data_IF_453618689103
#
_entry.id   IF_453618689103
#
_cell.length_a   1.000
_cell.length_b   1.000
_cell.length_c   1.000
_cell.angle_alpha   90.00
_cell.angle_beta   90.00
_cell.angle_gamma   90.00
#
_symmetry.space_group_name_H-M   'P 1'
#
loop_
_entity.id
_entity.type
_entity.pdbx_description
1 polymer ?
#
# COMPACT_ATOMS: atom_id res chain seq x y z
N UNK A 1 2.15 -12.79 11.35
CA UNK A 1 1.95 -10.86 10.82
C UNK A 1 1.08 -10.34 11.30
N UNK A 2 0.57 -9.24 12.10
CA UNK A 2 -0.52 -8.52 12.53
C UNK A 2 -1.58 -8.27 10.97
N UNK A 3 -2.87 -9.56 11.31
CA UNK A 3 -3.91 -9.31 10.49
C UNK A 3 -4.73 -8.16 10.21
N UNK A 4 -4.55 -7.78 11.59
CA UNK A 4 -5.23 -5.84 12.00
C UNK A 4 -4.61 -5.05 12.11
N UNK A 5 -3.23 -4.89 11.36
CA UNK A 5 -2.43 -3.62 11.69
C UNK A 5 -2.15 -3.00 10.13
N UNK A 6 -2.67 -1.68 9.84
CA UNK A 6 -1.63 -1.25 8.60
C UNK A 6 -0.76 -0.26 8.94
N UNK A 7 0.09 0.24 7.83
CA UNK A 7 1.54 0.97 8.17
C UNK A 7 1.11 1.65 6.77
N UNK A 8 1.39 3.01 7.69
CA UNK A 8 1.53 4.05 6.16
C UNK A 8 2.94 4.39 6.18
N UNK A 9 3.53 4.13 5.19
CA UNK A 9 5.13 4.72 5.58
C UNK A 9 5.79 5.41 4.69
N UNK A 10 6.92 6.84 4.87
CA UNK A 10 7.37 7.62 4.16
C UNK A 10 8.49 7.51 4.04
N UNK A 11 9.04 7.85 2.62
CA UNK A 11 10.62 7.93 2.38
C UNK A 11 10.63 8.88 2.56
N UNK A 12 11.62 10.01 2.96
CA UNK A 12 12.12 11.45 3.41
C UNK A 12 13.35 11.42 2.29
N UNK A 13 13.21 12.73 1.41
CA UNK A 13 14.24 13.14 1.17
C UNK A 13 15.03 12.32 0.09
N UNK A 14 16.20 12.34 -0.32
CA UNK A 14 16.72 12.26 -1.92
C UNK A 14 16.52 10.80 -1.90
N UNK A 15 17.17 9.76 -1.33
CA UNK A 15 17.41 8.61 -1.26
C UNK A 15 16.93 7.52 -0.28
N UNK A 16 15.57 7.30 -0.16
CA UNK A 16 14.86 6.41 0.87
C UNK A 16 15.06 5.16 -0.10
N UNK A 17 15.05 4.61 0.63
CA UNK A 17 15.45 2.75 0.10
C UNK A 17 13.71 2.40 -0.18
N UNK A 18 13.52 2.48 -1.79
CA UNK A 18 12.12 2.40 -2.11
C UNK A 18 11.76 1.02 -2.08
N UNK A 19 12.40 0.34 -1.98
CA UNK A 19 11.88 -1.28 -1.90
C UNK A 19 11.24 -1.79 -0.49
N UNK A 20 11.80 -1.36 0.93
CA UNK A 20 11.59 -1.57 2.05
C UNK A 20 10.25 -0.51 2.19
N UNK A 21 10.65 0.60 1.99
CA UNK A 21 9.22 1.76 2.16
C UNK A 21 7.73 0.79 1.03
N UNK A 22 7.98 0.78 0.32
CA UNK A 22 7.03 -0.09 -0.70
C UNK A 22 6.34 -1.39 -0.05
N UNK A 23 7.31 -2.10 0.16
CA UNK A 23 7.17 -3.65 1.23
C UNK A 23 6.38 -3.18 2.72
N UNK A 24 6.84 -2.72 3.36
CA UNK A 24 6.21 -1.88 4.90
C UNK A 24 4.39 -1.75 4.28
N UNK A 25 3.93 -0.63 3.42
CA UNK A 25 2.91 -0.52 3.55
C UNK A 25 2.01 -1.64 2.64
N UNK A 26 2.77 -2.48 1.80
CA UNK A 26 2.02 -3.75 0.53
C UNK A 26 1.70 -4.57 1.55
N UNK A 27 2.72 -5.15 2.11
CA UNK A 27 2.26 -6.09 3.21
C UNK A 27 1.35 -6.02 4.28
N UNK A 28 1.19 -4.62 4.58
CA UNK A 28 0.12 -4.34 5.34
C UNK A 28 -1.38 -3.09 5.03
N UNK A 29 -1.74 -3.36 3.72
CA UNK A 29 -2.70 -2.88 3.23
C UNK A 29 -2.79 -1.28 3.39
N UNK A 30 -1.48 -0.73 3.79
CA UNK A 30 -1.08 0.30 3.86
C UNK A 30 -0.89 1.05 2.53
N UNK A 31 -0.50 2.45 3.04
CA UNK A 31 -0.15 3.10 1.47
C UNK A 31 1.14 3.43 2.04
N UNK A 32 2.25 3.96 1.07
CA UNK A 32 3.75 4.74 1.07
C UNK A 32 3.22 5.67 0.26
N UNK A 33 4.54 6.96 0.49
CA UNK A 33 4.67 8.19 0.19
C UNK A 33 5.96 8.18 0.09
N UNK A 34 6.52 9.16 -1.14
CA UNK A 34 8.12 9.43 -1.28
C UNK A 34 8.27 11.06 -1.38
N UNK A 35 8.42 11.95 0.46
CA UNK A 35 8.11 12.95 0.34
C UNK A 35 9.66 13.37 -0.33
N UNK A 36 9.28 14.52 -1.69
CA UNK A 36 10.62 15.13 -1.99
C UNK A 36 11.20 15.93 -0.32
N UNK A 37 12.75 16.57 -0.87
CA UNK A 37 13.38 16.95 0.22
C UNK A 37 12.85 18.74 0.00
N UNK A 38 12.80 19.54 1.04
CA UNK A 38 12.47 20.77 1.12
C UNK A 38 10.88 20.59 0.90
N UNK A 39 10.22 19.89 1.30
CA UNK A 39 8.45 20.14 1.09
C UNK A 39 8.10 20.01 2.56
N UNK A 40 7.21 20.69 2.60
CA UNK A 40 6.20 20.63 4.19
C UNK A 40 5.25 19.26 4.25
N UNK A 41 6.24 18.19 5.30
CA UNK A 41 5.89 17.04 5.65
C UNK A 41 4.29 16.97 6.25
N UNK A 42 3.63 17.79 6.31
CA UNK A 42 2.61 17.78 7.62
C UNK A 42 1.68 17.74 5.98
N UNK A 43 1.44 18.44 4.90
CA UNK A 43 0.86 17.84 4.02
C UNK A 43 0.42 16.30 3.97
N UNK A 44 1.45 15.65 3.32
CA UNK A 44 1.79 14.19 3.56
C UNK A 44 1.44 13.37 4.35
N UNK A 45 1.77 13.64 5.95
CA UNK A 45 1.04 13.20 7.21
C UNK A 45 -0.34 13.48 7.24
N UNK A 46 -1.10 14.51 6.91
CA UNK A 46 -2.20 14.66 6.68
C UNK A 46 -3.42 13.79 5.92
N UNK A 47 -2.72 13.49 4.65
CA UNK A 47 -3.32 12.92 4.22
C UNK A 47 -3.02 11.60 3.95
N UNK A 48 -2.14 10.89 4.50
CA UNK A 48 -1.83 9.54 4.97
C UNK A 48 -2.92 9.35 6.32
N UNK A 49 -2.89 10.78 7.26
CA UNK A 49 -3.73 10.12 8.57
C UNK A 49 -5.36 10.05 7.61
N UNK A 50 -5.55 10.93 6.88
CA UNK A 50 -7.28 10.59 6.32
C UNK A 50 -7.52 9.11 5.47
N UNK A 51 -6.19 8.74 5.09
CA UNK A 51 -6.32 7.32 4.81
C UNK A 51 -6.28 6.03 5.71
N UNK A 52 -5.42 6.26 7.31
CA UNK A 52 -5.50 5.55 7.63
C UNK A 52 -6.92 5.30 9.04
N UNK A 53 -7.75 6.84 8.48
CA UNK A 53 -8.77 7.07 9.30
C UNK A 53 -9.95 6.37 8.58
N UNK A 54 -9.54 5.81 7.22
CA UNK A 54 -10.80 4.97 6.34
C UNK A 54 -10.65 4.02 6.94
N UNK A 55 -11.90 2.86 7.01
CA UNK A 55 -12.12 1.90 7.27
C UNK A 55 -11.42 1.02 6.25
N UNK A 56 -10.92 0.06 6.86
CA UNK A 56 -10.49 -1.11 6.17
C UNK A 56 -11.60 -2.58 6.12
N UNK A 57 -12.08 -2.74 4.65
CA UNK A 57 -12.84 -3.82 4.48
C UNK A 57 -11.86 -5.20 4.36
N UNK A 58 -12.50 -5.92 5.37
CA UNK A 58 -11.01 -7.34 5.74
C UNK A 58 -12.45 -8.34 5.18
N UNK A 59 -11.63 -9.73 4.65
CA UNK A 59 -12.42 -10.66 4.07
C UNK A 59 -12.87 -10.49 2.90
N UNK A 60 -12.29 -10.19 2.04
CA UNK A 60 -13.14 -9.93 0.43
C UNK A 60 -12.63 -11.52 0.10
N UNK A 61 -13.58 -12.00 -0.38
CA UNK A 61 -13.75 -12.83 -1.36
C UNK A 61 -13.85 -13.01 -2.85
N UNK A 62 -13.39 -13.07 -4.10
CA UNK A 62 -14.12 -12.91 -4.99
C UNK A 62 -13.99 -14.33 -5.87
N UNK A 63 -15.32 -14.67 -6.06
CA UNK A 63 -15.58 -15.54 -6.75
C UNK A 63 -15.67 -16.00 -8.35
N UNK A 64 -14.68 -16.27 -9.13
CA UNK A 64 -14.80 -16.19 -10.27
C UNK A 64 -15.36 -17.64 -10.83
N UNK A 65 -16.56 -17.45 -11.70
CA UNK A 65 -17.23 -18.40 -12.45
C UNK A 65 -16.49 -18.79 -14.14
N UNK A 66 -15.01 -19.07 -13.54
CA UNK A 66 -14.61 -19.27 -14.86
C UNK A 66 -14.96 -20.76 -15.46
N UNK A 67 -15.22 -20.83 -16.88
CA UNK A 67 -15.14 -22.54 -17.32
C UNK A 67 -13.99 -22.62 -17.83
N UNK A 68 -14.17 -24.25 -18.20
CA UNK A 68 -12.95 -25.07 -18.24
C UNK A 68 -11.85 -24.64 -19.13
N UNK A 69 -12.22 -23.90 -19.74
CA UNK A 69 -10.97 -23.90 -21.00
C UNK A 69 -10.50 -22.06 -20.49
N UNK A 70 -10.50 -21.37 -19.92
CA UNK A 70 -9.77 -20.11 -19.06
C UNK A 70 -8.66 -20.45 -18.87
N UNK A 71 -7.80 -19.74 -19.76
CA UNK A 71 -6.27 -19.83 -19.54
C UNK A 71 -5.84 -18.58 -18.67
N UNK A 72 -5.19 -18.95 -17.39
CA UNK A 72 -4.82 -17.94 -16.58
C UNK A 72 -3.25 -17.45 -16.63
N UNK A 73 -3.34 -16.17 -17.10
CA UNK A 73 -2.05 -15.30 -17.37
C UNK A 73 -1.33 -14.77 -16.51
N UNK A 74 -0.45 -14.75 -15.51
CA UNK A 74 0.24 -13.53 -14.83
C UNK A 74 1.15 -12.98 -15.76
N UNK A 75 0.78 -11.35 -15.49
CA UNK A 75 1.20 -9.68 -16.01
C UNK A 75 2.63 -10.34 -15.62
N UNK A 76 3.58 -9.96 -15.76
CA UNK A 76 5.14 -9.96 -15.49
C UNK A 76 5.13 -8.96 -15.01
N UNK A 77 5.75 -9.17 -13.44
CA UNK A 77 6.08 -8.05 -12.05
C UNK A 77 6.83 -7.02 -12.28
#
# INVERSE_FOLDING_TARGET
>A
MASSTRIFSFGLGKSPSQSLVKCFARSTNGRFVFVPPNSSVDIYVGEQLQRALQPCITNIHVNWNLDVNVQIQTAPK
#
